data_IF_247193367390
#
_entry.id   IF_247193367390
#
_cell.length_a   1.000
_cell.length_b   1.000
_cell.length_c   1.000
_cell.angle_alpha   90.00
_cell.angle_beta   90.00
_cell.angle_gamma   90.00
#
_symmetry.space_group_name_H-M   'P 1'
#
loop_
_entity.id
_entity.type
_entity.pdbx_description
1 polymer ?
#
# COMPACT_ATOMS: atom_id res chain seq x y z
N UNK A 1 -36.62 35.36 -45.89
CA UNK A 1 -36.21 35.57 -44.46
C UNK A 1 -36.20 34.08 -44.14
N UNK A 2 -35.44 33.64 -43.87
CA UNK A 2 -34.60 32.41 -43.85
C UNK A 2 -35.34 31.61 -42.94
N UNK A 3 -35.59 30.23 -43.50
CA UNK A 3 -36.24 29.13 -42.78
C UNK A 3 -35.12 28.19 -42.77
N UNK A 4 -34.01 28.47 -42.94
CA UNK A 4 -32.59 27.81 -42.80
C UNK A 4 -31.78 27.78 -41.84
N UNK A 5 -31.60 29.36 -41.18
CA UNK A 5 -31.12 29.95 -40.08
C UNK A 5 -31.51 29.11 -38.51
N UNK A 6 -32.83 28.96 -38.65
CA UNK A 6 -33.39 28.86 -37.16
C UNK A 6 -33.50 26.89 -37.00
N UNK A 7 -33.36 26.45 -38.24
CA UNK A 7 -33.00 25.27 -37.89
C UNK A 7 -31.65 24.68 -37.62
N UNK A 8 -30.20 25.76 -38.29
CA UNK A 8 -29.28 25.24 -37.76
C UNK A 8 -29.00 25.54 -35.92
N UNK A 9 -29.75 26.85 -35.19
CA UNK A 9 -29.84 27.18 -34.09
C UNK A 9 -30.26 26.28 -33.04
N UNK A 10 -31.69 25.23 -33.37
CA UNK A 10 -32.13 24.83 -32.41
C UNK A 10 -31.35 23.27 -32.50
N UNK A 11 -30.47 22.59 -33.88
CA UNK A 11 -29.71 21.66 -34.02
C UNK A 11 -28.82 22.10 -33.13
N UNK A 12 -28.05 23.12 -33.21
CA UNK A 12 -26.67 23.35 -32.25
C UNK A 12 -27.05 23.85 -30.75
N UNK A 13 -28.14 24.16 -30.82
CA UNK A 13 -28.97 24.11 -29.06
C UNK A 13 -28.93 23.02 -28.53
N UNK A 14 -30.13 22.02 -29.50
CA UNK A 14 -29.80 20.01 -29.28
C UNK A 14 -28.56 19.71 -28.59
N UNK A 15 -27.36 20.10 -29.51
CA UNK A 15 -26.24 19.30 -29.41
C UNK A 15 -25.21 19.78 -28.40
N UNK A 16 -25.34 21.07 -28.10
CA UNK A 16 -25.02 21.62 -27.18
C UNK A 16 -25.33 20.99 -25.93
N UNK A 17 -26.98 21.09 -25.68
CA UNK A 17 -27.75 20.65 -24.19
C UNK A 17 -26.78 18.85 -24.28
N UNK A 18 -26.64 18.15 -25.17
CA UNK A 18 -26.31 16.77 -24.92
C UNK A 18 -25.22 16.75 -24.65
N UNK A 19 -23.85 17.65 -25.44
CA UNK A 19 -22.70 17.68 -24.96
C UNK A 19 -22.71 18.08 -23.48
N UNK A 20 -23.22 18.75 -22.85
CA UNK A 20 -22.90 19.17 -21.34
C UNK A 20 -23.85 18.22 -20.84
N UNK A 21 -24.97 17.51 -21.15
CA UNK A 21 -25.93 16.13 -20.42
C UNK A 21 -24.70 15.49 -20.07
N UNK A 22 -23.61 14.91 -21.56
CA UNK A 22 -22.49 14.19 -21.09
C UNK A 22 -21.15 14.47 -20.36
N UNK A 23 -21.16 15.41 -20.36
CA UNK A 23 -20.05 16.16 -19.00
C UNK A 23 -20.79 15.70 -18.23
N UNK A 24 -21.88 16.06 -17.72
CA UNK A 24 -22.49 15.59 -16.87
C UNK A 24 -22.71 14.80 -16.11
N UNK A 25 -23.07 13.37 -16.93
CA UNK A 25 -23.06 12.04 -16.63
C UNK A 25 -21.70 11.54 -16.98
N UNK A 26 -20.81 11.96 -17.33
CA UNK A 26 -19.17 11.50 -17.00
C UNK A 26 -18.94 11.90 -15.72
N UNK A 27 -19.05 13.03 -15.08
CA UNK A 27 -19.15 13.09 -13.71
C UNK A 27 -19.34 12.39 -12.87
N UNK A 28 -20.89 11.77 -12.84
CA UNK A 28 -21.80 11.38 -11.69
C UNK A 28 -21.14 9.74 -11.68
N UNK A 29 -20.68 9.20 -12.86
CA UNK A 29 -19.92 7.51 -12.81
C UNK A 29 -18.71 7.92 -11.81
N UNK A 30 -18.01 8.70 -12.02
CA UNK A 30 -16.94 9.21 -10.98
C UNK A 30 -16.99 8.84 -9.79
N UNK A 31 -18.69 9.02 -9.20
CA UNK A 31 -19.03 9.31 -7.60
C UNK A 31 -19.88 7.85 -7.36
N UNK A 32 -20.61 6.94 -7.89
CA UNK A 32 -21.60 6.13 -7.52
C UNK A 32 -20.73 5.27 -7.09
N UNK A 33 -21.29 4.68 -5.92
CA UNK A 33 -20.66 3.36 -4.98
C UNK A 33 -21.33 2.42 -5.49
N UNK A 34 -20.39 1.46 -6.25
CA UNK A 34 -20.02 0.01 -6.74
C UNK A 34 -20.77 -0.67 -5.62
N UNK A 35 -20.12 -1.31 -4.65
CA UNK A 35 -20.46 -1.85 -3.75
C UNK A 35 -19.87 -1.23 -2.53
N UNK A 36 -19.62 -2.06 -1.31
CA UNK A 36 -19.33 -1.57 0.08
C UNK A 36 -19.00 -3.25 0.83
N UNK A 37 -18.03 -3.37 1.29
CA UNK A 37 -17.94 -4.45 2.24
C UNK A 37 -17.58 -4.08 3.58
N UNK A 38 -18.09 -4.56 4.28
CA UNK A 38 -18.19 -4.32 6.19
C UNK A 38 -16.37 -5.56 6.41
N UNK A 39 -15.65 -4.74 7.10
CA UNK A 39 -14.64 -5.39 8.35
C UNK A 39 -15.50 -5.94 9.45
N UNK A 40 -14.25 -6.90 10.39
CA UNK A 40 -14.78 -6.91 11.66
C UNK A 40 -13.77 -5.84 12.28
N UNK A 41 -14.04 -4.84 13.23
CA UNK A 41 -13.35 -4.06 13.53
C UNK A 41 -13.02 -2.69 12.86
N UNK A 42 -11.98 -1.86 13.13
CA UNK A 42 -10.63 -0.70 12.30
C UNK A 42 -10.31 -0.99 11.10
N UNK A 43 -10.14 -0.67 9.95
CA UNK A 43 -9.79 -0.86 9.66
C UNK A 43 -8.68 0.56 9.37
N UNK A 44 -7.32 -0.15 9.19
CA UNK A 44 -5.90 0.42 9.07
C UNK A 44 -4.78 0.88 8.30
N UNK A 45 -5.09 -0.65 7.55
CA UNK A 45 -4.23 -0.35 6.13
C UNK A 45 -4.94 -0.92 4.75
N UNK A 46 -5.02 -0.45 3.75
CA UNK A 46 -5.72 -0.82 2.24
C UNK A 46 -4.94 -0.97 1.76
N UNK A 47 -4.97 -2.03 0.57
CA UNK A 47 -3.76 -2.39 -0.56
C UNK A 47 -4.87 -2.55 -1.96
N UNK A 48 -4.12 -2.62 -3.38
CA UNK A 48 -4.74 -3.13 -4.31
C UNK A 48 -3.54 -3.89 -4.51
N UNK A 49 -3.85 -5.48 -5.00
CA UNK A 49 -3.14 -6.31 -5.75
C UNK A 49 -3.13 -7.06 -6.84
N UNK A 50 -2.59 -8.05 -7.51
CA UNK A 50 -3.09 -9.23 -8.46
C UNK A 50 -3.05 -10.25 -7.06
N UNK A 51 -4.46 -11.07 -7.16
CA UNK A 51 -4.44 -11.94 -6.87
C UNK A 51 -3.58 -13.29 -7.61
N UNK A 52 -3.94 -14.36 -7.32
CA UNK A 52 -3.10 -15.95 -8.25
C UNK A 52 -3.27 -15.98 -9.42
N UNK A 53 -4.48 -15.19 -9.62
CA UNK A 53 -5.12 -15.43 -11.36
C UNK A 53 -4.79 -13.94 -11.78
N UNK A 54 -4.10 -13.04 -11.59
CA UNK A 54 -3.76 -11.46 -12.39
C UNK A 54 -4.54 -11.08 -12.14
N UNK A 55 -5.79 -11.18 -11.14
CA UNK A 55 -6.88 -10.09 -11.31
C UNK A 55 -6.96 -9.24 -10.58
N UNK A 56 -6.92 -7.68 -10.85
CA UNK A 56 -7.30 -6.54 -9.28
C UNK A 56 -7.62 -7.34 -8.36
N UNK A 57 -7.51 -7.17 -7.11
CA UNK A 57 -8.63 -7.33 -5.63
C UNK A 57 -7.73 -6.54 -4.64
N UNK A 58 -8.17 -6.06 -4.02
CA UNK A 58 -8.24 -5.22 -2.48
C UNK A 58 -8.07 -6.24 -1.55
N UNK A 59 -7.00 -5.63 -0.65
CA UNK A 59 -6.60 -6.23 0.44
C UNK A 59 -6.62 -5.48 1.80
N UNK A 60 -7.10 -5.54 2.62
CA UNK A 60 -7.34 -4.66 4.26
C UNK A 60 -6.68 -5.52 5.57
N UNK A 61 -6.36 -4.70 5.83
CA UNK A 61 -6.33 -5.13 7.76
C UNK A 61 -7.18 -4.27 8.70
N UNK A 62 -7.39 -4.92 9.54
CA UNK A 62 -8.64 -4.10 10.52
C UNK A 62 -8.26 -4.89 11.94
N UNK A 63 -8.70 -4.17 13.02
CA UNK A 63 -8.39 -4.59 14.40
C UNK A 63 -9.42 -4.40 15.28
N UNK A 64 -10.01 -5.32 16.11
CA UNK A 64 -10.91 -4.71 17.79
C UNK A 64 -10.05 -5.00 18.73
N UNK A 65 -10.09 -4.36 19.64
CA UNK A 65 -10.16 -4.05 21.28
C UNK A 65 -10.42 -5.14 21.53
N UNK A 66 -10.07 -6.38 22.24
CA UNK A 66 -10.70 -7.57 23.20
C UNK A 66 -10.47 -7.26 24.48
N UNK A 67 -10.84 -7.22 25.86
CA UNK A 67 -10.60 -7.88 27.21
C UNK A 67 -9.15 -7.94 27.60
N UNK A 68 -8.66 -8.95 26.51
CA UNK A 68 -7.36 -9.85 26.49
C UNK A 68 -6.33 -9.10 25.68
N UNK A 69 -6.32 -8.16 24.72
CA UNK A 69 -5.72 -7.22 23.86
C UNK A 69 -6.00 -7.29 22.67
N UNK A 70 -5.42 -7.32 21.45
CA UNK A 70 -6.11 -7.35 19.82
C UNK A 70 -6.18 -8.21 19.17
N UNK A 71 -7.58 -8.23 18.22
CA UNK A 71 -7.66 -9.07 17.54
C UNK A 71 -7.78 -8.73 16.12
N UNK A 72 -6.77 -9.23 15.20
CA UNK A 72 -6.45 -8.60 14.36
C UNK A 72 -6.52 -9.41 12.60
N UNK A 73 -6.86 -8.66 12.09
CA UNK A 73 -7.43 -9.64 10.36
C UNK A 73 -7.12 -8.89 9.10
N UNK A 74 -6.61 -9.75 8.40
CA UNK A 74 -6.17 -9.95 6.97
C UNK A 74 -7.18 -9.99 5.90
N UNK A 75 -7.80 -9.51 4.93
CA UNK A 75 -9.05 -9.53 4.10
C UNK A 75 -8.72 -9.35 3.01
N UNK A 76 -8.63 -10.22 1.79
CA UNK A 76 -8.94 -9.96 0.67
C UNK A 76 -10.30 -10.41 0.00
N UNK A 77 -10.09 -9.22 -0.73
CA UNK A 77 -11.85 -9.14 -1.82
C UNK A 77 -11.61 -8.74 -2.97
N UNK A 78 -11.64 -9.47 -4.05
CA UNK A 78 -12.02 -9.13 -5.63
C UNK A 78 -12.86 -7.82 -5.97
N UNK A 79 -12.73 -7.35 -7.48
CA UNK A 79 -12.70 -5.96 -7.41
C UNK A 79 -13.96 -5.69 -7.70
N UNK A 80 -15.07 -6.45 -7.29
CA UNK A 80 -16.53 -6.45 -7.23
C UNK A 80 -17.07 -6.76 -6.26
N UNK A 81 -16.11 -6.57 -4.83
CA UNK A 81 -16.25 -6.92 -3.43
C UNK A 81 -16.57 -8.44 -2.72
N UNK A 82 -16.55 -9.11 -3.56
CA UNK A 82 -16.87 -10.33 -3.19
C UNK A 82 -15.90 -10.71 -2.60
N UNK A 83 -15.98 -11.26 -1.29
CA UNK A 83 -14.72 -12.25 -0.21
C UNK A 83 -14.03 -13.25 -1.12
N UNK A 84 -12.54 -13.09 -0.84
CA UNK A 84 -11.73 -14.08 -1.43
C UNK A 84 -11.15 -14.75 -0.48
N UNK A 85 -10.44 -14.45 0.81
CA UNK A 85 -9.75 -15.00 2.13
C UNK A 85 -9.66 -13.88 2.98
N UNK A 86 -9.77 -14.52 4.11
CA UNK A 86 -9.03 -13.85 4.77
C UNK A 86 -8.21 -14.71 6.19
N UNK A 87 -7.24 -13.89 6.78
CA UNK A 87 -6.63 -14.22 7.79
C UNK A 87 -6.57 -13.77 9.14
N UNK A 88 -6.57 -14.38 10.70
CA UNK A 88 -6.70 -14.03 11.50
C UNK A 88 -6.18 -13.95 12.74
N UNK A 89 -5.56 -13.78 13.76
CA UNK A 89 -4.91 -13.62 14.83
C UNK A 89 -3.66 -12.70 14.89
N UNK A 90 -3.82 -12.21 14.28
CA UNK A 90 -2.87 -10.60 14.19
C UNK A 90 -3.03 -9.93 15.21
N UNK A 91 -2.20 -9.12 16.25
CA UNK A 91 -2.16 -8.14 16.71
C UNK A 91 -2.69 -6.55 15.68
N UNK A 92 -2.21 -5.74 16.10
CA UNK A 92 -2.27 -4.44 15.10
C UNK A 92 -1.01 -4.82 13.77
N UNK A 93 -1.53 -4.67 12.84
CA UNK A 93 -0.77 -4.74 12.07
C UNK A 93 -0.81 -2.81 11.73
N UNK A 94 0.52 -2.54 11.68
CA UNK A 94 1.23 -1.27 11.48
C UNK A 94 1.38 -0.64 10.11
N UNK A 95 1.62 -1.55 9.41
CA UNK A 95 2.07 -1.47 8.10
C UNK A 95 1.97 -2.62 6.99
N UNK A 96 1.35 -1.81 5.90
CA UNK A 96 0.97 -2.83 4.84
C UNK A 96 1.72 -2.78 2.87
N UNK A 97 2.15 -3.46 2.43
CA UNK A 97 2.57 -3.40 0.84
C UNK A 97 1.94 -4.83 0.24
N UNK A 98 2.43 -4.18 -0.63
CA UNK A 98 1.73 -5.66 -2.17
C UNK A 98 3.12 -5.31 -2.87
N UNK A 99 3.73 -6.25 -4.08
CA UNK A 99 4.11 -6.32 -4.98
C UNK A 99 4.37 -8.12 -5.40
N UNK A 100 4.43 -8.17 -6.47
CA UNK A 100 5.32 -9.39 -7.16
C UNK A 100 6.76 -9.39 -7.05
N UNK A 101 7.66 -9.86 -5.87
CA UNK A 101 8.52 -9.59 -5.07
C UNK A 101 9.21 -11.02 -6.12
N UNK A 102 8.58 -11.84 -6.49
CA UNK A 102 9.43 -12.93 -6.79
C UNK A 102 9.50 -13.22 -8.90
N UNK A 103 8.75 -12.46 -9.08
CA UNK A 103 8.25 -12.57 -10.50
C UNK A 103 7.74 -13.40 -11.14
N UNK A 104 6.34 -13.62 -10.32
CA UNK A 104 5.14 -14.71 -10.42
C UNK A 104 3.71 -14.44 -10.31
N UNK A 105 3.00 -15.37 -11.09
CA UNK A 105 1.33 -15.14 -10.67
C UNK A 105 1.22 -14.73 -9.61
N UNK A 106 0.86 -13.31 -9.18
CA UNK A 106 0.01 -12.92 -7.93
C UNK A 106 1.54 -11.85 -7.18
N UNK A 107 0.74 -11.24 -6.72
CA UNK A 107 1.31 -10.16 -5.42
C UNK A 107 1.45 -11.09 -3.89
N UNK A 108 2.78 -10.99 -3.83
CA UNK A 108 2.62 -10.91 -2.49
C UNK A 108 2.37 -9.78 -1.42
N UNK A 109 2.18 -10.40 -0.43
CA UNK A 109 1.86 -9.76 0.83
C UNK A 109 2.34 -8.95 1.68
N UNK A 110 2.66 -8.03 2.18
CA UNK A 110 3.87 -7.87 2.92
C UNK A 110 3.11 -7.04 4.24
N UNK A 111 3.46 -7.10 5.71
CA UNK A 111 2.67 -6.97 6.96
C UNK A 111 4.08 -6.51 7.70
N UNK A 112 3.81 -5.14 8.65
CA UNK A 112 4.70 -5.16 9.79
C UNK A 112 3.44 -5.56 10.69
N UNK A 113 4.13 -6.55 11.45
CA UNK A 113 3.26 -7.06 12.92
C UNK A 113 4.65 -6.58 14.27
N UNK A 114 4.22 -5.60 15.03
CA UNK A 114 5.54 -5.30 15.85
C UNK A 114 6.45 -5.12 15.05
N UNK A 115 8.19 -5.35 15.80
CA UNK A 115 8.66 -5.75 15.00
C UNK A 115 9.46 -6.91 13.87
N UNK A 116 7.99 -7.42 13.43
CA UNK A 116 7.65 -8.81 12.32
C UNK A 116 7.54 -8.57 10.89
N UNK A 117 8.36 -8.42 10.08
CA UNK A 117 7.82 -8.86 9.03
C UNK A 117 7.25 -9.86 8.44
N UNK A 118 6.13 -9.95 8.26
CA UNK A 118 5.49 -11.27 7.77
C UNK A 118 5.40 -10.77 5.92
N UNK A 119 5.72 -12.13 5.31
CA UNK A 119 5.15 -11.98 3.44
C UNK A 119 4.61 -13.46 3.08
N UNK A 120 3.58 -13.02 2.46
CA UNK A 120 2.23 -14.09 2.33
C UNK A 120 2.31 -14.06 0.90
N UNK A 121 1.87 -15.34 0.17
CA UNK A 121 1.54 -14.89 -1.34
C UNK A 121 0.03 -14.65 -1.17
N UNK A 122 -0.09 -14.47 -2.46
CA UNK A 122 -1.47 -14.01 -2.83
C UNK A 122 -2.70 -15.04 -2.44
N UNK A 123 -2.41 -16.80 -2.53
CA UNK A 123 -2.91 -17.52 -2.20
C UNK A 123 -3.09 -17.83 -0.18
N UNK A 124 -2.40 -17.01 0.53
CA UNK A 124 -2.39 -16.93 1.92
C UNK A 124 -1.39 -17.69 2.40
N UNK A 125 -0.64 -18.46 1.79
CA UNK A 125 0.30 -19.30 2.35
C UNK A 125 1.68 -18.22 2.89
N UNK A 126 2.35 -18.61 3.97
CA UNK A 126 3.27 -18.11 4.88
C UNK A 126 4.80 -18.59 3.57
N UNK A 127 5.36 -16.91 3.02
CA UNK A 127 6.26 -17.09 2.26
C UNK A 127 7.75 -17.17 3.09
N UNK A 128 7.69 -16.16 3.99
CA UNK A 128 8.67 -16.16 5.22
C UNK A 128 8.34 -14.94 6.23
N UNK A 129 9.11 -14.68 7.49
CA UNK A 129 8.90 -14.07 8.37
C UNK A 129 10.57 -13.77 9.05
N UNK A 130 10.86 -12.50 9.39
CA UNK A 130 11.92 -12.34 9.81
C UNK A 130 11.81 -10.97 11.01
N UNK A 131 12.67 -11.19 11.76
CA UNK A 131 12.57 -9.72 13.15
C UNK A 131 13.55 -9.01 13.20
N UNK A 132 13.24 -7.45 12.57
CA UNK A 132 13.54 -6.59 12.80
C UNK A 132 14.24 -6.16 14.30
N UNK A 133 13.98 -6.55 15.29
CA UNK A 133 14.25 -6.34 16.27
C UNK A 133 13.23 -6.32 17.61
N UNK A 134 12.86 -6.95 18.75
CA UNK A 134 11.60 -7.03 19.35
C UNK A 134 10.79 -5.44 19.66
N UNK A 135 11.58 -4.35 19.84
CA UNK A 135 11.02 -3.18 20.07
C UNK A 135 11.06 -2.16 18.71
N UNK A 136 11.61 -2.62 17.89
CA UNK A 136 11.33 -1.77 16.58
C UNK A 136 9.88 -2.07 16.04
N UNK A 137 8.76 -1.79 16.30
CA UNK A 137 7.63 -1.31 15.33
C UNK A 137 8.11 -1.02 14.55
N UNK A 138 7.28 -2.01 13.17
CA UNK A 138 7.59 -1.62 11.54
C UNK A 138 6.22 -0.48 11.63
N UNK A 139 6.69 0.79 11.01
CA UNK A 139 5.89 1.79 10.60
C UNK A 139 5.65 1.97 9.33
N UNK A 140 6.64 1.79 7.83
CA UNK A 140 6.86 1.75 6.80
C UNK A 140 7.37 0.67 6.02
N UNK A 141 7.04 -0.07 4.89
CA UNK A 141 7.13 -0.70 3.60
C UNK A 141 7.73 0.19 2.51
N UNK A 142 8.62 0.64 1.71
CA UNK A 142 8.80 0.74 0.78
C UNK A 142 9.69 -0.87 -0.11
N UNK A 143 9.49 -1.17 -1.63
CA UNK A 143 9.42 -1.68 -2.37
C UNK A 143 10.09 -1.81 -3.53
N UNK A 144 11.42 -1.79 -4.15
CA UNK A 144 11.69 -1.79 -5.31
C UNK A 144 12.62 -2.62 -6.02
N UNK A 145 13.51 -2.89 -6.99
CA UNK A 145 14.70 -3.55 -7.25
C UNK A 145 15.68 -2.12 -7.40
N UNK A 146 16.30 -2.53 -6.10
CA UNK A 146 17.48 -1.33 -6.15
C UNK A 146 18.87 -1.98 -7.08
N UNK A 147 18.82 -3.00 -7.34
CA UNK A 147 20.24 -3.37 -7.56
C UNK A 147 20.28 -3.99 -8.53
N UNK A 148 18.99 -3.83 -9.72
CA UNK A 148 18.97 -4.07 -11.22
C UNK A 148 18.72 -5.20 -11.47
N UNK A 149 18.26 -6.46 -11.03
CA UNK A 149 18.14 -7.78 -10.96
C UNK A 149 16.96 -8.26 -11.40
N UNK A 150 16.13 -7.39 -11.33
CA UNK A 150 14.43 -7.11 -11.73
C UNK A 150 14.08 -8.10 -10.49
N UNK A 151 14.24 -8.33 -9.78
CA UNK A 151 13.59 -8.99 -8.28
C UNK A 151 13.98 -7.34 -7.52
N UNK A 152 12.65 -7.74 -6.30
CA UNK A 152 12.10 -6.71 -5.55
C UNK A 152 13.12 -6.38 -3.97
N UNK A 153 13.80 -5.93 -3.98
CA UNK A 153 14.15 -5.62 -2.32
C UNK A 153 12.99 -4.82 -1.69
N UNK A 154 12.87 -5.12 -0.11
CA UNK A 154 12.22 -4.25 0.79
C UNK A 154 13.15 -3.91 1.62
N UNK A 155 12.42 -2.78 1.94
CA UNK A 155 12.66 -1.23 2.95
C UNK A 155 12.08 -1.40 3.63
N UNK A 156 12.35 -1.78 5.49
CA UNK A 156 11.46 -1.82 6.61
C UNK A 156 11.95 -0.59 7.40
N UNK A 157 10.72 0.38 8.12
CA UNK A 157 11.17 1.35 9.06
C UNK A 157 10.71 1.11 9.88
N UNK A 158 11.03 1.38 11.15
CA UNK A 158 10.28 1.28 12.78
C UNK A 158 10.57 2.19 13.44
N UNK A 159 9.73 1.91 14.77
CA UNK A 159 10.14 3.15 15.85
C UNK A 159 11.51 2.98 16.86
N UNK A 160 12.36 1.73 16.83
CA UNK A 160 13.40 1.78 17.80
C UNK A 160 14.20 3.13 17.07
N UNK A 161 14.87 3.42 18.07
CA UNK A 161 15.57 4.66 18.33
C UNK A 161 17.10 4.32 19.03
N UNK A 162 17.27 3.33 19.70
CA UNK A 162 18.54 2.96 20.53
C UNK A 162 19.31 1.96 19.49
N UNK A 163 18.51 0.81 18.90
CA UNK A 163 19.17 -0.08 17.54
C UNK A 163 19.08 0.28 16.22
N UNK A 164 19.18 -0.69 15.42
CA UNK A 164 18.83 -0.52 14.17
C UNK A 164 17.51 -0.71 13.57
N UNK A 165 17.18 0.46 12.93
CA UNK A 165 15.30 0.62 13.07
C UNK A 165 14.67 0.93 11.36
N UNK A 166 16.07 0.89 10.35
CA UNK A 166 16.44 0.75 8.70
C UNK A 166 16.88 -0.62 8.77
N UNK A 167 16.31 -1.22 7.64
CA UNK A 167 16.33 -2.87 7.55
C UNK A 167 16.22 -2.58 5.93
N UNK A 168 17.08 -3.52 5.01
CA UNK A 168 16.89 -3.76 3.95
C UNK A 168 16.64 -5.57 3.32
N UNK A 169 15.67 -5.90 3.23
CA UNK A 169 15.82 -7.63 2.82
C UNK A 169 15.64 -8.06 1.08
N UNK A 170 16.27 -9.04 1.02
CA UNK A 170 15.40 -9.54 -0.69
C UNK A 170 14.29 -10.08 -0.03
N UNK A 171 13.92 -10.18 -1.59
CA UNK A 171 12.37 -10.74 -2.21
C UNK A 171 12.39 -12.54 -1.29
N UNK A 172 13.45 -12.88 -0.98
CA UNK A 172 13.27 -14.17 -0.02
C UNK A 172 13.38 -14.26 1.34
N UNK A 173 13.61 -12.95 1.95
CA UNK A 173 13.89 -12.43 3.71
C UNK A 173 15.33 -12.68 3.73
N UNK A 174 16.02 -12.91 3.10
CA UNK A 174 16.94 -12.65 3.21
C UNK A 174 17.95 -11.28 4.11
N UNK A 175 18.54 -11.00 5.32
CA UNK A 175 18.89 -9.35 5.30
C UNK A 175 20.06 -9.03 4.45
N UNK A 176 20.23 -8.28 3.90
CA UNK A 176 20.99 -7.43 2.68
C UNK A 176 21.93 -6.98 3.64
N UNK A 177 21.30 -5.50 4.54
CA UNK A 177 21.81 -4.65 5.41
C UNK A 177 20.85 -4.02 6.29
N UNK A 178 21.50 -3.53 7.53
CA UNK A 178 20.40 -2.65 7.67
C UNK A 178 20.98 -1.83 8.73
N UNK A 179 20.88 -0.44 9.74
CA UNK A 179 21.46 0.71 10.25
C UNK A 179 20.21 1.00 11.06
N UNK A 180 20.97 1.81 12.05
CA UNK A 180 20.72 2.57 12.95
C UNK A 180 20.27 4.31 12.43
N UNK A 181 18.90 4.43 11.90
CA UNK A 181 18.75 6.19 11.70
C UNK A 181 18.73 6.78 13.41
N UNK A 182 18.87 8.23 13.42
CA UNK A 182 18.21 9.21 14.42
C UNK A 182 16.85 9.14 14.26
N UNK A 183 16.13 8.89 15.20
CA UNK A 183 14.23 8.85 15.25
C UNK A 183 13.60 7.90 14.51
N UNK A 184 12.30 7.54 14.79
CA UNK A 184 12.03 6.27 14.43
C UNK A 184 11.43 7.21 12.72
N UNK A 185 11.30 5.99 11.98
CA UNK A 185 11.50 6.00 10.45
C UNK A 185 9.68 5.69 9.69
N UNK A 186 9.16 6.71 9.18
CA UNK A 186 7.56 7.10 9.52
C UNK A 186 7.27 6.59 8.30
N UNK A 187 8.44 7.20 7.24
CA UNK A 187 8.19 6.79 5.57
C UNK A 187 9.55 6.81 4.80
N UNK A 188 9.18 5.86 3.71
CA UNK A 188 10.65 5.59 3.08
C UNK A 188 9.82 5.87 1.76
N UNK A 189 11.13 6.62 0.80
CA UNK A 189 10.80 6.83 -0.72
C UNK A 189 11.85 6.10 -1.57
N UNK A 190 11.66 5.59 -2.62
CA UNK A 190 12.89 5.32 -2.80
C UNK A 190 12.89 5.67 -4.80
N UNK A 191 13.86 6.72 -5.13
CA UNK A 191 13.82 6.71 -6.85
C UNK A 191 15.20 7.02 -6.80
N UNK A 192 15.64 7.20 -7.91
CA UNK A 192 17.01 8.18 -8.43
C UNK A 192 16.54 9.42 -9.09
N UNK A 193 17.11 10.11 -7.62
CA UNK A 193 16.83 11.25 -7.53
C UNK A 193 17.94 12.51 -8.04
N UNK A 194 19.17 11.77 -8.16
CA UNK A 194 19.94 12.29 -8.96
C UNK A 194 20.64 11.87 -10.14
N UNK A 195 19.80 10.91 -10.77
CA UNK A 195 19.30 10.73 -12.26
C UNK A 195 20.96 10.13 -12.54
N UNK A 196 21.38 8.96 -11.97
CA UNK A 196 22.89 8.72 -12.02
C UNK A 196 22.68 6.89 -12.93
N UNK A 197 21.07 6.94 -12.70
CA UNK A 197 20.44 5.27 -12.92
C UNK A 197 20.49 3.94 -12.12
N UNK A 198 20.77 4.73 -10.63
CA UNK A 198 20.61 4.50 -9.24
C UNK A 198 19.72 4.80 -8.65
N UNK A 199 19.13 3.80 -7.94
CA UNK A 199 18.18 4.09 -6.94
C UNK A 199 18.48 4.40 -5.50
N UNK A 200 17.89 5.89 -5.17
CA UNK A 200 18.14 6.19 -3.59
C UNK A 200 17.23 5.76 -3.00
N UNK A 201 17.86 5.71 -1.47
CA UNK A 201 16.56 5.67 -0.43
C UNK A 201 16.37 6.99 0.29
N UNK A 202 15.87 7.55 0.65
CA UNK A 202 14.90 8.46 1.29
C UNK A 202 14.45 8.36 2.63
N UNK A 203 14.54 8.01 3.37
CA UNK A 203 14.09 8.01 4.75
C UNK A 203 13.32 9.16 5.53
N UNK A 204 11.91 9.19 6.35
CA UNK A 204 11.43 10.68 7.02
C UNK A 204 11.46 9.76 8.49
N UNK A 205 12.73 10.86 9.18
CA UNK A 205 12.27 10.06 10.37
C UNK A 205 11.99 11.22 11.55
N UNK A 206 11.91 10.94 12.27
CA UNK A 206 11.17 11.98 13.62
C UNK A 206 12.01 12.88 13.79
N UNK A 207 11.93 14.05 14.15
CA UNK A 207 12.89 14.64 15.03
C UNK A 207 13.33 14.93 15.76
N UNK A 208 14.34 15.08 16.40
CA UNK A 208 14.47 15.65 18.34
C UNK A 208 13.75 17.03 17.86
N UNK A 209 12.45 17.25 18.93
CA UNK A 209 12.59 19.00 19.09
C UNK A 209 13.93 19.28 19.77
N UNK A 210 14.64 20.73 19.40
CA UNK A 210 15.66 20.91 19.43
C UNK A 210 15.83 21.04 20.84
N UNK A 211 17.83 21.07 20.87
CA UNK A 211 18.81 21.76 21.67
C UNK A 211 20.03 21.76 20.73
N UNK A 212 20.38 22.52 19.84
CA UNK A 212 21.63 22.99 19.55
C UNK A 212 22.31 23.65 20.23
N UNK A 213 22.56 22.95 21.34
CA UNK A 213 23.94 23.50 22.08
C UNK A 213 24.91 24.08 21.48
N UNK A 214 25.38 24.91 21.34
CA UNK A 214 26.16 25.72 20.67
C UNK A 214 27.68 25.23 21.51
#
# INVERSE_FOLDING_TARGET
MDFNSRVHIHVMCIALILLNLATFASSYELFSKEWEYYTEGYVNNLGVFHDCNSNYSIISTSYKGTSTGTSGWVTAIDANGKFLWQLRGFPTVSALATSDLDLKNGDEILLGVFGYVHVYKCDKNLMWKRVTGKSNTILSIAISDLDGDKRLEIIVGGEETRLKNLFAFSWNGSILWSTKLEGEVHAIEISDINNDGRKEIIAATTGRHGNVDK
#
